data_IF_377466496053
#
_entry.id   IF_377466496053
#
_cell.length_a   1.000
_cell.length_b   1.000
_cell.length_c   1.000
_cell.angle_alpha   90.00
_cell.angle_beta   90.00
_cell.angle_gamma   90.00
#
_symmetry.space_group_name_H-M   'P 1'
#
loop_
_entity.id
_entity.type
_entity.pdbx_description
1 polymer ?
#
# COMPACT_ATOMS: atom_id res chain seq x y z
N UNK A 1 14.88 -30.19 -11.13
CA UNK A 1 15.92 -29.48 -12.04
C UNK A 1 15.64 -28.35 -10.42
N UNK A 2 16.78 -28.44 -9.44
CA UNK A 2 16.90 -27.77 -8.11
C UNK A 2 17.46 -26.72 -7.88
N UNK A 3 17.13 -25.59 -8.35
CA UNK A 3 18.18 -24.39 -8.41
C UNK A 3 18.41 -24.20 -6.80
N UNK A 4 19.48 -24.48 -6.98
CA UNK A 4 20.16 -23.99 -6.03
C UNK A 4 20.55 -22.13 -5.50
N UNK A 5 19.13 -21.41 -5.21
CA UNK A 5 19.25 -20.05 -4.87
C UNK A 5 20.29 -20.05 -3.58
N UNK A 6 21.72 -19.60 -4.05
CA UNK A 6 22.61 -18.88 -3.19
C UNK A 6 21.47 -18.21 -2.63
N UNK A 7 22.23 -18.44 -1.03
CA UNK A 7 21.97 -17.60 0.58
C UNK A 7 22.03 -16.43 0.17
N UNK A 8 20.99 -15.63 0.01
CA UNK A 8 21.54 -14.44 -0.22
C UNK A 8 22.13 -13.56 1.07
N UNK A 9 23.10 -12.53 0.03
CA UNK A 9 23.94 -11.94 1.35
C UNK A 9 23.42 -10.96 2.35
N UNK A 10 23.99 -11.25 3.78
CA UNK A 10 23.33 -10.46 5.01
C UNK A 10 23.33 -8.93 4.58
N UNK A 11 23.82 -8.13 3.39
CA UNK A 11 23.82 -7.12 3.55
C UNK A 11 22.20 -6.96 2.07
N UNK A 12 22.13 -8.03 0.77
CA UNK A 12 20.45 -8.09 0.84
C UNK A 12 19.78 -8.11 1.49
N UNK A 13 19.60 -9.05 2.51
CA UNK A 13 18.46 -9.64 3.30
C UNK A 13 18.42 -7.93 4.47
N UNK A 14 19.43 -7.54 4.65
CA UNK A 14 18.88 -6.10 5.36
C UNK A 14 18.58 -5.12 4.59
N UNK A 15 18.79 -4.99 3.79
CA UNK A 15 18.29 -4.54 2.61
C UNK A 15 16.66 -4.57 2.22
N UNK A 16 16.22 -5.86 2.46
CA UNK A 16 15.15 -6.20 1.91
C UNK A 16 14.04 -5.26 3.67
N UNK A 17 15.11 -6.04 4.77
CA UNK A 17 14.50 -5.90 5.87
C UNK A 17 13.76 -4.24 6.70
N UNK A 18 15.10 -3.47 5.39
CA UNK A 18 14.71 -2.06 5.72
C UNK A 18 13.83 -1.43 4.92
N UNK A 19 13.97 -1.88 3.18
CA UNK A 19 12.53 -2.09 2.70
C UNK A 19 11.29 -2.01 3.08
N UNK A 20 11.16 -3.13 3.56
CA UNK A 20 9.59 -3.36 4.47
C UNK A 20 9.44 -2.87 5.81
N UNK A 21 10.31 -2.15 6.67
CA UNK A 21 10.41 -1.64 7.55
C UNK A 21 10.50 0.24 7.17
N UNK A 22 10.59 0.54 5.88
CA UNK A 22 10.09 1.74 4.96
C UNK A 22 8.81 1.72 4.75
N UNK A 23 8.57 0.61 4.04
CA UNK A 23 7.00 0.27 3.82
C UNK A 23 6.48 0.46 5.09
N UNK A 24 6.28 -0.23 6.43
CA UNK A 24 5.71 0.18 7.46
C UNK A 24 5.21 1.71 7.77
N UNK A 25 6.60 2.15 7.86
CA UNK A 25 6.65 3.89 8.29
C UNK A 25 5.90 4.45 7.31
N UNK A 26 5.82 4.61 5.75
CA UNK A 26 4.72 5.01 5.12
C UNK A 26 4.13 5.77 5.78
N UNK A 27 2.34 4.59 6.32
CA UNK A 27 1.27 5.64 7.38
C UNK A 27 1.77 6.07 8.61
N UNK A 28 2.94 5.79 9.05
CA UNK A 28 3.26 6.58 10.24
C UNK A 28 4.13 7.92 10.21
N UNK A 29 5.44 7.94 9.68
CA UNK A 29 6.10 8.99 9.54
C UNK A 29 6.56 9.04 8.18
N UNK A 30 6.98 10.02 7.53
CA UNK A 30 7.42 10.43 6.43
C UNK A 30 8.94 10.47 6.44
N UNK A 31 9.93 10.82 7.94
CA UNK A 31 10.86 11.08 8.27
C UNK A 31 11.26 9.82 8.27
N UNK A 32 10.79 8.72 9.40
CA UNK A 32 11.50 7.65 9.08
C UNK A 32 11.14 6.56 7.86
N UNK A 33 10.29 7.00 7.68
CA UNK A 33 10.35 6.31 5.72
C UNK A 33 11.36 6.96 5.37
N UNK A 34 11.60 8.30 5.01
CA UNK A 34 13.32 8.56 4.25
C UNK A 34 14.38 7.69 4.94
N UNK A 35 14.77 8.00 5.96
CA UNK A 35 15.74 7.29 6.63
C UNK A 35 15.54 5.54 6.38
N UNK A 36 15.11 4.93 6.53
CA UNK A 36 14.52 3.76 6.45
C UNK A 36 14.59 3.44 4.37
N UNK A 37 14.41 4.39 3.26
CA UNK A 37 14.81 4.13 2.27
C UNK A 37 15.95 4.60 2.65
N UNK A 38 16.48 5.26 2.79
CA UNK A 38 18.45 5.96 2.30
C UNK A 38 18.99 4.37 2.58
N UNK A 39 18.42 3.88 3.96
CA UNK A 39 19.59 2.72 4.47
C UNK A 39 19.32 1.48 3.59
N UNK A 40 17.84 1.50 3.07
CA UNK A 40 17.23 0.26 1.99
C UNK A 40 18.78 0.70 0.70
N UNK A 41 18.79 1.73 0.14
CA UNK A 41 18.96 1.86 -1.06
C UNK A 41 21.07 1.85 -0.61
N UNK A 42 21.35 2.38 0.37
CA UNK A 42 23.11 2.09 1.12
C UNK A 42 23.22 0.53 1.28
N UNK A 43 22.40 -0.15 1.71
CA UNK A 43 22.75 -1.94 1.90
C UNK A 43 22.54 -2.39 0.78
N UNK A 44 21.32 -1.51 -0.55
CA UNK A 44 21.75 -2.97 -1.25
C UNK A 44 22.76 -2.44 -2.55
N UNK A 45 22.98 -1.15 -2.93
CA UNK A 45 24.14 -0.53 -3.65
C UNK A 45 25.65 -1.47 -3.06
N UNK A 46 25.66 -1.74 -1.79
CA UNK A 46 27.12 -2.11 -1.59
C UNK A 46 26.78 -3.77 -1.26
N UNK A 47 25.46 -4.48 -1.59
CA UNK A 47 25.35 -6.05 -1.98
C UNK A 47 26.03 -6.10 -3.44
N UNK A 48 27.07 -7.47 -3.49
CA UNK A 48 27.63 -7.62 -4.64
C UNK A 48 26.52 -7.58 -5.87
N UNK A 49 25.40 -8.35 -5.66
CA UNK A 49 23.89 -9.19 -6.33
C UNK A 49 23.20 -7.18 -7.04
N UNK A 50 23.35 -6.66 -6.42
CA UNK A 50 22.84 -5.38 -7.15
C UNK A 50 24.12 -4.64 -8.40
N UNK A 51 25.32 -4.87 -8.61
CA UNK A 51 25.61 -4.91 -9.68
C UNK A 51 25.97 -6.05 -10.71
N UNK A 52 25.64 -6.86 -9.70
CA UNK A 52 25.40 -8.14 -11.35
C UNK A 52 24.36 -7.94 -11.84
N UNK A 53 22.93 -7.68 -11.01
CA UNK A 53 21.72 -7.52 -11.90
C UNK A 53 21.00 -6.56 -12.01
N UNK A 54 21.88 -5.56 -12.31
CA UNK A 54 21.47 -4.07 -12.86
C UNK A 54 21.00 -4.09 -13.81
N UNK A 55 20.88 -4.85 -15.10
CA UNK A 55 19.86 -5.34 -16.05
C UNK A 55 18.62 -5.58 -15.81
N UNK A 56 18.13 -6.20 -14.38
CA UNK A 56 17.09 -5.89 -13.84
C UNK A 56 16.31 -4.47 -14.02
N UNK A 57 17.03 -3.57 -13.90
CA UNK A 57 16.59 -2.08 -13.73
C UNK A 57 15.60 -1.34 -15.44
N UNK A 58 15.91 -2.10 -16.76
CA UNK A 58 15.18 -2.17 -17.35
C UNK A 58 14.39 -3.18 -17.86
N UNK A 59 14.63 -4.49 -17.57
CA UNK A 59 13.83 -5.55 -17.41
C UNK A 59 12.39 -5.58 -17.41
N UNK A 60 12.35 -5.08 -15.74
CA UNK A 60 11.28 -5.16 -15.32
C UNK A 60 10.54 -3.90 -15.39
N UNK A 61 8.87 -4.37 -16.38
CA UNK A 61 8.02 -3.27 -16.39
C UNK A 61 7.94 -2.35 -15.98
N UNK A 62 7.68 -2.13 -14.47
CA UNK A 62 7.73 -1.37 -13.74
C UNK A 62 8.70 -0.54 -13.19
N UNK A 63 9.63 -1.15 -13.04
CA UNK A 63 11.06 -0.57 -13.06
C UNK A 63 11.67 0.87 -14.12
N UNK A 64 10.83 -0.10 -15.52
CA UNK A 64 11.34 0.59 -16.65
C UNK A 64 9.89 1.74 -16.78
N UNK A 65 8.99 1.48 -16.25
CA UNK A 65 7.92 2.93 -16.26
C UNK A 65 9.12 3.79 -15.23
N UNK A 66 9.20 3.41 -14.18
CA UNK A 66 9.57 4.48 -13.28
C UNK A 66 10.55 5.68 -13.78
N UNK A 67 11.87 4.42 -14.57
CA UNK A 67 12.94 4.70 -15.13
C UNK A 67 12.71 6.29 -16.20
N UNK A 68 11.33 5.50 -16.91
CA UNK A 68 10.84 6.81 -18.28
C UNK A 68 9.89 7.73 -17.62
N UNK A 69 9.42 7.65 -16.65
CA UNK A 69 8.59 8.99 -15.82
C UNK A 69 9.96 9.90 -15.51
N UNK A 70 10.79 9.80 -14.83
CA UNK A 70 12.05 10.12 -13.76
C UNK A 70 12.76 10.94 -15.41
N UNK A 71 12.94 10.38 -16.18
CA UNK A 71 13.65 10.62 -17.39
C UNK A 71 12.79 11.58 -18.01
N UNK A 72 11.79 11.31 -18.41
CA UNK A 72 10.64 12.30 -18.75
C UNK A 72 10.67 13.90 -17.82
N UNK A 73 10.65 13.43 -16.56
CA UNK A 73 10.67 14.49 -15.78
C UNK A 73 12.40 15.70 -15.92
N UNK A 74 13.20 14.83 -16.00
CA UNK A 74 14.41 15.37 -16.08
C UNK A 74 14.84 16.23 -17.89
N UNK A 75 13.90 15.67 -18.74
CA UNK A 75 13.54 16.04 -19.63
C UNK A 75 13.09 17.72 -19.42
N UNK A 76 11.74 17.56 -18.94
CA UNK A 76 11.17 18.47 -18.89
C UNK A 76 11.69 19.77 -18.41
N UNK A 77 12.74 19.83 -17.45
CA UNK A 77 13.63 20.87 -16.76
C UNK A 77 14.63 21.69 -18.13
N UNK A 78 14.57 21.15 -19.59
CA UNK A 78 15.53 21.61 -20.76
C UNK A 78 14.67 22.30 -21.06
N UNK A 79 13.66 22.43 -21.13
CA UNK A 79 12.73 23.17 -21.79
C UNK A 79 11.01 24.06 -20.99
N UNK A 80 11.46 23.79 -19.64
CA UNK A 80 10.52 24.94 -18.69
C UNK A 80 10.71 26.22 -18.44
N UNK A 81 10.10 27.09 -18.31
CA UNK A 81 10.19 28.37 -18.93
C UNK A 81 10.70 28.62 -16.95
N UNK A 82 9.97 27.96 -15.79
CA UNK A 82 10.42 27.82 -14.64
C UNK A 82 11.88 28.16 -14.25
N UNK A 83 12.21 29.07 -12.93
CA UNK A 83 13.35 29.41 -12.54
C UNK A 83 13.98 27.75 -12.83
N UNK A 84 15.11 27.49 -12.56
CA UNK A 84 16.02 26.40 -12.53
C UNK A 84 15.77 25.52 -11.52
N UNK A 85 16.08 26.12 -10.25
CA UNK A 85 16.11 25.84 -8.87
C UNK A 85 14.78 25.32 -8.41
N UNK A 86 13.72 25.76 -8.75
CA UNK A 86 12.17 25.34 -8.57
C UNK A 86 11.79 24.17 -9.33
N UNK A 87 12.25 24.18 -10.69
CA UNK A 87 11.97 22.93 -11.76
C UNK A 87 12.82 21.53 -10.89
N UNK A 88 14.04 21.75 -10.54
CA UNK A 88 15.10 20.78 -10.03
C UNK A 88 14.30 20.36 -8.47
N UNK A 89 13.64 21.62 -8.22
CA UNK A 89 12.86 20.66 -6.74
C UNK A 89 11.71 20.35 -6.98
N UNK A 90 10.72 19.88 -8.16
CA UNK A 90 10.48 19.72 -8.94
C UNK A 90 10.43 17.86 -8.72
N UNK A 91 11.69 17.95 -10.11
CA UNK A 91 12.31 16.74 -10.22
C UNK A 91 12.37 15.70 -8.63
N UNK A 92 13.01 16.51 -7.62
CA UNK A 92 13.09 15.97 -6.42
C UNK A 92 12.10 15.42 -5.71
N UNK A 93 11.19 15.68 -6.35
CA UNK A 93 9.30 15.54 -5.31
C UNK A 93 9.07 13.89 -6.01
N UNK A 94 10.20 13.69 -6.92
CA UNK A 94 9.45 12.05 -7.61
C UNK A 94 11.24 11.15 -7.49
N UNK A 95 12.12 11.31 -6.87
CA UNK A 95 13.28 10.72 -6.74
C UNK A 95 13.07 9.46 -6.15
N UNK A 96 12.03 9.60 -5.38
CA UNK A 96 11.37 7.86 -4.37
C UNK A 96 10.79 6.93 -5.87
N UNK A 97 10.77 7.35 -6.89
CA UNK A 97 10.68 6.67 -8.45
C UNK A 97 11.91 5.49 -8.41
N UNK A 98 12.82 6.04 -7.48
CA UNK A 98 14.30 4.90 -8.08
C UNK A 98 13.78 3.78 -7.17
N UNK A 99 13.03 4.26 -6.24
CA UNK A 99 12.97 2.83 -5.16
C UNK A 99 12.21 1.72 -5.78
N UNK A 100 11.56 1.83 -6.46
CA UNK A 100 10.63 0.75 -7.59
C UNK A 100 11.94 -0.23 -8.69
N UNK A 101 13.22 0.25 -9.02
CA UNK A 101 14.20 -0.66 -9.84
C UNK A 101 14.90 -1.03 -9.00
N UNK A 102 15.12 -0.43 -7.36
CA UNK A 102 15.77 -0.91 -6.13
C UNK A 102 14.98 -2.14 -5.84
N UNK A 103 14.10 -1.94 -5.72
CA UNK A 103 12.92 -2.74 -5.31
C UNK A 103 12.49 -4.45 -6.02
N UNK A 104 12.42 -3.58 -7.13
CA UNK A 104 12.58 -5.34 -8.02
C UNK A 104 13.82 -5.68 -8.03
N UNK A 105 15.09 -5.18 -8.10
CA UNK A 105 16.15 -5.88 -7.91
C UNK A 105 16.18 -6.60 -6.78
N UNK A 106 15.97 -5.97 -5.68
CA UNK A 106 16.00 -6.77 -4.44
C UNK A 106 15.02 -7.89 -4.39
N UNK A 107 13.68 -7.94 -4.75
CA UNK A 107 12.75 -8.79 -4.15
C UNK A 107 12.65 -9.68 -5.11
N UNK A 108 13.18 -9.90 -6.64
CA UNK A 108 12.63 -10.66 -8.13
C UNK A 108 13.00 -11.77 -7.75
N UNK A 109 13.71 -12.49 -7.27
CA UNK A 109 13.94 -14.23 -6.64
C UNK A 109 13.71 -14.05 -5.01
N UNK A 110 12.67 -13.29 -4.52
CA UNK A 110 12.62 -13.43 -2.98
C UNK A 110 11.24 -13.88 -2.34
N UNK A 111 11.78 -14.97 -0.94
CA UNK A 111 10.42 -15.33 -0.73
C UNK A 111 9.93 -14.45 0.23
N UNK A 112 10.02 -13.00 0.29
CA UNK A 112 9.64 -12.23 1.31
C UNK A 112 8.47 -11.66 1.71
N UNK A 113 7.27 -12.15 0.09
CA UNK A 113 6.40 -11.43 -0.53
C UNK A 113 5.33 -12.11 0.94
N UNK A 114 5.23 -12.72 1.45
CA UNK A 114 3.99 -13.30 2.88
C UNK A 114 4.73 -12.69 4.08
N UNK A 115 6.36 -12.06 4.48
CA UNK A 115 6.65 -11.09 5.51
C UNK A 115 5.91 -9.53 4.83
N UNK A 116 6.36 -9.31 3.85
CA UNK A 116 5.49 -7.95 3.30
C UNK A 116 4.36 -7.80 4.02
N UNK A 117 3.50 -8.81 3.59
CA UNK A 117 1.76 -8.50 3.13
C UNK A 117 1.48 -8.55 4.43
N UNK A 118 2.29 -9.58 5.72
CA UNK A 118 1.76 -9.35 6.95
C UNK A 118 2.35 -8.36 7.88
N UNK A 119 3.52 -8.08 7.37
CA UNK A 119 3.85 -6.59 8.12
C UNK A 119 3.21 -5.51 7.80
N UNK A 120 2.55 -5.50 6.48
CA UNK A 120 1.75 -4.25 5.99
C UNK A 120 1.08 -4.05 6.77
N UNK A 121 0.43 -5.41 6.31
CA UNK A 121 -1.04 -5.80 7.40
C UNK A 121 -1.39 -5.53 9.01
N UNK A 122 -0.83 -5.90 9.29
CA UNK A 122 -0.70 -5.61 10.99
C UNK A 122 -0.06 -3.48 11.24
N UNK A 123 0.36 -3.17 10.35
CA UNK A 123 1.51 -1.85 10.87
C UNK A 123 -0.62 -1.41 10.33
N UNK A 124 -1.29 -1.52 9.42
CA UNK A 124 -2.46 -1.27 9.00
C UNK A 124 -3.62 -1.14 10.16
N UNK A 125 -3.73 -2.17 10.66
CA UNK A 125 -4.40 -2.51 11.62
C UNK A 125 -4.25 -2.09 12.75
N UNK A 126 -2.66 -2.11 13.51
CA UNK A 126 -2.55 -0.91 14.25
C UNK A 126 -3.39 0.18 14.55
N UNK A 127 -2.92 1.07 13.20
CA UNK A 127 -3.78 2.27 12.54
C UNK A 127 -4.56 2.15 13.11
N UNK A 128 -5.22 1.17 12.25
CA UNK A 128 -7.01 1.58 12.22
C UNK A 128 -7.52 1.58 14.23
N UNK A 129 -6.63 0.51 14.73
CA UNK A 129 -6.82 0.53 16.37
C UNK A 129 -7.09 1.75 16.80
N UNK A 130 -5.84 2.22 16.60
CA UNK A 130 -5.57 3.69 17.46
C UNK A 130 -6.65 5.05 16.91
N UNK A 131 -6.93 4.87 15.29
CA UNK A 131 -8.12 5.55 15.00
C UNK A 131 -8.96 5.59 15.52
N UNK A 132 -9.70 4.20 16.05
CA UNK A 132 -11.33 3.94 16.48
C UNK A 132 -11.11 4.20 17.78
N UNK A 133 -9.60 3.84 18.42
CA UNK A 133 -9.80 4.05 19.96
C UNK A 133 -9.93 5.74 20.46
N UNK A 134 -8.78 6.30 19.54
CA UNK A 134 -8.99 8.02 19.39
C UNK A 134 -10.53 8.55 18.96
N UNK A 135 -11.24 8.22 18.05
CA UNK A 135 -12.61 8.27 17.66
C UNK A 135 -13.39 8.33 18.47
N UNK A 136 -13.63 7.31 19.55
CA UNK A 136 -13.99 6.97 20.68
C UNK A 136 -13.58 7.63 21.52
N UNK A 137 -12.74 8.21 21.87
CA UNK A 137 -12.15 9.41 22.75
C UNK A 137 -11.49 8.35 24.06
N UNK A 138 -11.19 7.33 23.59
CA UNK A 138 -10.41 6.67 24.94
C UNK A 138 -9.30 6.85 24.78
N UNK A 139 -8.62 6.99 23.80
CA UNK A 139 -7.14 7.77 23.49
C UNK A 139 -6.82 8.91 22.52
N UNK A 140 -5.60 9.64 22.88
CA UNK A 140 -5.82 10.72 22.02
C UNK A 140 -3.92 10.47 21.46
N UNK A 141 -3.94 9.63 20.68
CA UNK A 141 -2.52 9.22 20.64
C UNK A 141 -2.34 10.13 19.02
N UNK A 142 -1.18 10.54 19.09
CA UNK A 142 -0.74 11.04 17.76
C UNK A 142 -0.57 12.18 16.90
N UNK A 143 0.00 12.91 16.16
CA UNK A 143 0.34 14.07 15.80
C UNK A 143 -0.55 14.90 14.88
N UNK A 144 -1.29 13.82 13.99
CA UNK A 144 -2.72 14.24 13.41
C UNK A 144 -3.80 14.87 14.26
N UNK A 145 -3.87 14.30 15.38
CA UNK A 145 -4.95 14.27 15.86
C UNK A 145 -4.96 16.02 17.19
N UNK A 146 -6.05 16.44 16.74
CA UNK A 146 -6.48 17.90 17.26
C UNK A 146 -7.60 17.95 18.28
N UNK A 147 -7.31 17.89 19.67
CA UNK A 147 -8.36 18.01 20.59
C UNK A 147 -9.30 19.62 20.46
N UNK A 148 -9.20 20.25 19.76
CA UNK A 148 -9.78 21.10 19.35
C UNK A 148 -10.82 21.23 17.99
N UNK A 149 -10.67 19.86 17.40
CA UNK A 149 -11.13 19.81 16.22
C UNK A 149 -11.90 18.18 16.27
N UNK A 150 -13.27 18.33 16.47
CA UNK A 150 -13.85 17.14 17.00
C UNK A 150 -13.70 16.04 15.74
N UNK A 151 -13.46 16.83 14.42
CA UNK A 151 -13.81 15.96 12.86
C UNK A 151 -12.16 15.27 13.07
N UNK A 152 -11.48 15.69 13.82
CA UNK A 152 -9.96 15.27 13.58
C UNK A 152 -9.62 14.43 14.71
N UNK A 153 -10.62 13.56 15.19
CA UNK A 153 -10.38 12.85 16.65
C UNK A 153 -10.09 11.12 16.38
N UNK A 154 -10.23 11.29 14.65
CA UNK A 154 -10.05 9.65 14.07
C UNK A 154 -8.73 9.66 13.63
N UNK A 155 -7.86 10.86 13.19
CA UNK A 155 -6.52 11.21 12.70
C UNK A 155 -5.32 10.40 13.74
N UNK A 156 -4.53 9.81 13.26
CA UNK A 156 -3.33 9.10 14.43
C UNK A 156 -2.09 10.00 13.81
N UNK A 157 -2.02 9.58 12.53
CA UNK A 157 -0.51 10.14 12.08
C UNK A 157 -0.23 10.99 10.70
N UNK A 158 -1.45 10.71 10.19
CA UNK A 158 -1.95 11.28 8.70
C UNK A 158 -3.16 12.09 9.03
N UNK A 159 -2.94 12.79 8.15
CA UNK A 159 -4.49 13.77 8.02
C UNK A 159 -5.70 12.40 6.68
N UNK A 160 -7.08 13.36 6.87
CA UNK A 160 -8.00 12.24 6.61
C UNK A 160 -8.01 11.62 5.34
N UNK A 161 -6.92 12.44 4.65
CA UNK A 161 -7.14 12.22 3.22
C UNK A 161 -6.01 11.02 2.75
N UNK A 162 -4.70 10.90 3.33
CA UNK A 162 -4.20 9.47 3.42
C UNK A 162 -4.43 8.66 4.13
N UNK A 163 -4.83 9.18 5.78
CA UNK A 163 -5.68 7.74 6.91
C UNK A 163 -6.02 7.41 5.60
N UNK A 164 -7.17 8.03 4.93
CA UNK A 164 -8.58 6.98 4.01
C UNK A 164 -8.04 6.37 2.92
N UNK A 165 -6.79 6.12 2.28
CA UNK A 165 -6.28 5.96 1.29
C UNK A 165 -5.48 4.52 2.36
N UNK A 166 -4.99 4.48 3.21
CA UNK A 166 -4.82 3.02 4.07
C UNK A 166 -5.82 2.47 4.41
N UNK A 167 -6.81 2.87 4.85
CA UNK A 167 -8.34 2.23 5.49
C UNK A 167 -8.88 1.75 3.67
N UNK A 168 -8.46 2.44 2.63
CA UNK A 168 -9.01 1.92 2.10
C UNK A 168 -8.37 0.57 1.16
N UNK A 169 -6.94 0.68 1.45
CA UNK A 169 -6.09 -0.19 1.49
C UNK A 169 -5.99 -1.83 1.98
N UNK A 170 -6.09 -1.32 3.13
CA UNK A 170 -6.27 -2.15 4.35
C UNK A 170 -7.78 -2.65 3.91
N UNK A 171 -8.79 -2.73 4.14
CA UNK A 171 -10.23 -3.34 3.46
C UNK A 171 -9.86 -4.14 2.07
N UNK A 172 -9.19 -3.62 0.96
CA UNK A 172 -8.92 -4.74 -0.27
C UNK A 172 -7.92 -5.81 0.56
N UNK A 173 -6.82 -5.19 1.04
CA UNK A 173 -5.81 -6.68 1.32
C UNK A 173 -6.49 -7.88 2.22
N UNK A 174 -7.64 -6.93 3.65
CA UNK A 174 -8.47 -7.96 4.82
C UNK A 174 -9.77 -8.50 3.46
N UNK A 175 -10.25 -8.18 2.73
CA UNK A 175 -10.96 -8.63 2.02
C UNK A 175 -10.43 -9.68 0.70
N UNK A 176 -9.11 -9.71 0.79
CA UNK A 176 -8.36 -10.87 -0.51
C UNK A 176 -8.17 -11.89 0.45
N UNK A 177 -7.95 -11.62 1.88
CA UNK A 177 -7.27 -12.53 2.65
C UNK A 177 -8.66 -13.48 3.31
N UNK A 178 -9.54 -12.59 3.42
CA UNK A 178 -11.02 -13.56 3.96
C UNK A 178 -11.53 -14.11 2.52
N UNK A 179 -11.21 -13.96 1.21
CA UNK A 179 -11.26 -15.13 0.38
C UNK A 179 -10.68 -15.66 -0.09
N UNK A 180 -9.21 -15.66 0.21
CA UNK A 180 -7.89 -16.87 0.67
C UNK A 180 -8.30 -17.89 1.61
N UNK A 181 -8.90 -17.54 2.42
CA UNK A 181 -8.83 -18.04 4.31
C UNK A 181 -9.86 -19.78 3.90
N UNK A 182 -9.11 -20.60 4.65
CA UNK A 182 -9.46 -22.19 4.47
C UNK A 182 -9.98 -22.38 5.26
N UNK A 183 -10.47 -21.55 6.82
CA UNK A 183 -10.95 -21.42 7.69
C UNK A 183 -12.30 -20.94 7.97
N UNK A 184 -13.40 -21.05 8.55
CA UNK A 184 -14.65 -20.10 8.21
C UNK A 184 -14.25 -19.05 10.11
N UNK A 185 -13.29 -19.11 10.56
CA UNK A 185 -12.89 -18.56 11.58
C UNK A 185 -12.16 -17.12 10.98
N UNK A 186 -10.90 -17.97 10.12
CA UNK A 186 -9.81 -16.93 9.78
C UNK A 186 -10.90 -16.04 8.99
N UNK A 187 -11.69 -16.33 7.90
CA UNK A 187 -12.37 -15.88 6.92
C UNK A 187 -13.53 -14.83 7.79
N UNK A 188 -14.00 -15.24 8.86
CA UNK A 188 -14.77 -14.21 9.63
C UNK A 188 -13.99 -13.18 10.09
N UNK A 189 -12.68 -13.36 10.61
CA UNK A 189 -11.74 -12.52 11.48
C UNK A 189 -11.35 -11.23 10.65
N UNK A 190 -10.61 -12.23 9.11
CA UNK A 190 -10.59 -10.84 7.80
C UNK A 190 -11.71 -10.13 7.40
N UNK A 191 -12.95 -10.72 7.23
CA UNK A 191 -14.08 -9.93 6.85
C UNK A 191 -14.46 -9.00 8.14
N UNK A 192 -14.43 -9.00 9.24
CA UNK A 192 -14.42 -8.44 10.53
C UNK A 192 -13.51 -6.76 10.37
N UNK A 193 -12.08 -7.12 9.79
CA UNK A 193 -11.04 -6.43 9.57
C UNK A 193 -11.60 -5.95 8.32
N UNK A 194 -11.61 -6.21 7.28
CA UNK A 194 -12.38 -5.74 6.16
C UNK A 194 -13.55 -4.52 6.64
N UNK A 195 -14.35 -5.00 7.20
CA UNK A 195 -15.50 -4.04 7.48
C UNK A 195 -15.74 -2.82 8.29
N UNK A 196 -14.48 -3.27 9.28
CA UNK A 196 -13.94 -2.16 10.45
C UNK A 196 -13.20 -1.05 9.50
N UNK A 197 -12.41 -1.35 8.70
CA UNK A 197 -11.65 -0.94 7.86
C UNK A 197 -13.02 -0.03 7.01
N UNK A 198 -13.99 -0.41 6.69
CA UNK A 198 -14.87 0.37 5.73
C UNK A 198 -15.64 1.71 6.63
N UNK A 199 -16.08 1.08 7.88
CA UNK A 199 -16.46 2.59 8.75
C UNK A 199 -15.61 3.32 9.23
N UNK A 200 -14.38 2.85 9.28
CA UNK A 200 -13.24 3.89 9.63
C UNK A 200 -12.96 4.81 8.28
N UNK A 201 -13.36 4.79 6.79
CA UNK A 201 -13.13 5.32 5.81
C UNK A 201 -14.04 6.04 5.62
N UNK A 202 -15.66 5.59 5.22
CA UNK A 202 -16.62 6.41 5.92
C UNK A 202 -17.30 7.13 6.90
N UNK A 203 -17.13 6.46 7.95
CA UNK A 203 -17.51 7.29 9.31
C UNK A 203 -16.49 8.10 9.68
N UNK A 204 -15.51 7.17 10.01
CA UNK A 204 -14.81 7.93 10.86
C UNK A 204 -13.99 9.46 10.46
N UNK A 205 -13.04 9.26 9.57
CA UNK A 205 -12.57 10.10 8.97
C UNK A 205 -12.97 10.80 7.80
N UNK A 206 -14.21 10.37 7.20
CA UNK A 206 -14.73 11.49 6.12
C UNK A 206 -13.94 12.37 4.87
N UNK A 207 -13.28 11.58 4.95
CA UNK A 207 -12.30 12.12 3.39
C UNK A 207 -12.88 11.15 2.10
N UNK A 208 -13.31 12.38 1.67
CA UNK A 208 -13.66 12.45 0.15
C UNK A 208 -12.89 11.59 -1.28
N UNK A 209 -11.92 11.67 -0.79
CA UNK A 209 -10.73 10.97 -1.50
C UNK A 209 -10.86 9.35 -1.14
N UNK A 210 -10.48 9.31 0.15
CA UNK A 210 -10.61 7.98 0.92
C UNK A 210 -11.93 6.76 0.21
N UNK A 211 -13.06 7.69 0.29
CA UNK A 211 -14.39 6.88 0.01
C UNK A 211 -14.40 6.73 -1.21
N UNK A 212 -14.25 7.34 -2.37
CA UNK A 212 -14.08 6.87 -3.31
C UNK A 212 -13.15 5.64 -4.12
N UNK A 213 -11.82 6.11 -3.24
CA UNK A 213 -10.97 4.50 -3.50
C UNK A 213 -11.76 3.75 -2.97
N UNK A 214 -11.93 3.54 -1.99
CA UNK A 214 -12.73 2.40 -1.22
C UNK A 214 -14.27 1.64 -1.85
N UNK A 215 -14.95 3.24 -2.41
CA UNK A 215 -15.64 2.40 -3.75
C UNK A 215 -15.03 1.70 -4.81
N UNK A 216 -14.45 2.25 -5.28
CA UNK A 216 -13.65 1.23 -6.38
C UNK A 216 -13.18 0.19 -5.60
N UNK A 217 -12.43 -0.43 -4.65
CA UNK A 217 -11.67 -1.16 -4.10
C UNK A 217 -13.24 -2.17 -4.39
N UNK A 218 -13.66 -1.70 -3.00
CA UNK A 218 -15.27 -2.56 -3.54
C UNK A 218 -15.92 -3.06 -4.01
N UNK A 219 -16.29 -2.62 -5.79
CA UNK A 219 -16.54 -3.08 -6.71
C UNK A 219 -15.22 -3.94 -7.47
N UNK A 220 -14.18 -4.01 -7.12
CA UNK A 220 -13.09 -4.72 -7.54
C UNK A 220 -13.10 -6.24 -6.84
N UNK A 221 -13.25 -6.04 -5.23
CA UNK A 221 -13.32 -6.99 -4.29
C UNK A 221 -15.11 -7.58 -4.74
N UNK A 222 -15.88 -7.31 -5.23
CA UNK A 222 -17.20 -7.52 -5.34
C UNK A 222 -17.36 -8.34 -6.71
N UNK A 223 -17.20 -7.87 -7.94
CA UNK A 223 -16.31 -8.51 -8.94
C UNK A 223 -15.88 -9.83 -9.17
N UNK A 224 -14.23 -9.41 -7.95
CA UNK A 224 -13.80 -11.07 -7.69
C UNK A 224 -14.45 -12.25 -7.00
N UNK A 225 -15.43 -11.91 -6.12
CA UNK A 225 -16.37 -12.98 -5.46
C UNK A 225 -17.41 -13.52 -6.65
N UNK A 226 -17.62 -12.49 -7.29
CA UNK A 226 -18.50 -12.93 -8.18
C UNK A 226 -17.89 -13.95 -9.54
N UNK A 227 -16.89 -13.65 -9.61
CA UNK A 227 -15.97 -14.58 -10.77
C UNK A 227 -15.54 -15.76 -9.80
N UNK A 228 -15.06 -15.93 -8.11
CA UNK A 228 -15.00 -16.71 -7.80
C UNK A 228 -16.46 -17.60 -7.56
N UNK A 229 -17.48 -17.08 -7.20
CA UNK A 229 -18.46 -17.97 -7.43
C UNK A 229 -19.06 -18.78 -8.42
N UNK A 230 -18.55 -18.24 -9.46
CA UNK A 230 -19.18 -18.45 -11.15
C UNK A 230 -18.38 -19.89 -11.45
N UNK A 231 -16.91 -19.87 -10.85
CA UNK A 231 -16.32 -20.91 -11.09
C UNK A 231 -16.86 -21.95 -10.35
N UNK A 232 -17.79 -21.76 -9.13
CA UNK A 232 -18.19 -23.34 -8.48
C UNK A 232 -19.74 -23.34 -9.78
N UNK A 233 -20.46 -22.08 -9.37
CA UNK A 233 -22.04 -22.15 -9.59
C UNK A 233 -22.53 -21.07 -10.36
N UNK A 234 -22.72 -20.98 -11.73
CA UNK A 234 -22.97 -20.03 -12.28
C UNK A 234 -24.67 -19.51 -11.66
N UNK A 235 -25.21 -20.06 -11.50
CA UNK A 235 -26.47 -19.71 -10.69
C UNK A 235 -26.52 -18.69 -9.40
N UNK A 236 -25.70 -18.87 -8.25
CA UNK A 236 -25.31 -18.20 -7.29
C UNK A 236 -24.09 -16.87 -7.79
N UNK A 237 -23.40 -17.37 -9.19
CA UNK A 237 -22.34 -15.97 -9.46
C UNK A 237 -23.85 -14.82 -9.93
N UNK A 238 -24.77 -15.61 -10.78
CA UNK A 238 -26.04 -14.56 -11.69
C UNK A 238 -26.58 -13.99 -10.51
N UNK A 239 -27.18 -14.87 -9.43
CA UNK A 239 -27.76 -13.87 -7.67
C UNK A 239 -26.88 -12.66 -7.49
N UNK A 240 -25.60 -13.26 -7.16
CA UNK A 240 -24.55 -12.51 -6.30
C UNK A 240 -24.33 -10.27 -7.59
N UNK A 241 -24.25 -11.40 -8.87
CA UNK A 241 -24.05 -10.08 -9.58
C UNK A 241 -25.41 -9.10 -9.67
N UNK A 242 -26.48 -9.64 -9.78
CA UNK A 242 -28.09 -9.30 -9.99
C UNK A 242 -27.91 -8.35 -8.69
N UNK A 243 -27.96 -8.62 -7.51
CA UNK A 243 -27.44 -8.00 -5.96
C UNK A 243 -26.50 -6.58 -6.09
N UNK A 244 -25.46 -6.92 -6.90
CA UNK A 244 -24.09 -6.31 -6.90
C UNK A 244 -25.26 -5.23 -7.67
N UNK A 245 -26.01 -5.20 -9.15
CA UNK A 245 -26.36 -4.31 -9.39
C UNK A 245 -27.39 -3.11 -9.33
N UNK A 246 -28.01 -4.47 -8.32
CA UNK A 246 -29.44 -3.51 -7.63
C UNK A 246 -28.53 -2.37 -6.46
N UNK A 247 -27.98 -2.96 -5.51
CA UNK A 247 -27.27 -1.88 -5.03
C UNK A 247 -26.74 -1.03 -5.15
N UNK A 248 -26.24 -1.14 -6.47
CA UNK A 248 -25.50 -0.06 -7.67
C UNK A 248 -26.15 1.01 -8.12
N UNK A 249 -27.49 0.38 -7.83
CA UNK A 249 -28.97 1.34 -8.94
C UNK A 249 -29.51 1.76 -7.50
N UNK A 250 -29.78 1.44 -6.48
CA UNK A 250 -29.98 2.33 -5.18
C UNK A 250 -29.15 3.34 -4.69
N UNK A 251 -28.10 3.71 -5.03
CA UNK A 251 -26.70 4.12 -4.38
C UNK A 251 -27.08 5.83 -5.61
N UNK A 252 -27.57 5.44 -6.32
CA UNK A 252 -28.14 6.97 -7.50
C UNK A 252 -29.16 7.13 -7.27
#
# INVERSE_FOLDING_TARGET
>A
MLSFSASATRRLTAARAFAVIALCMVPVSTALTNVFCGLFAAALVISPEFWRDLRTFVTEPASLAALLILAALTVSVTYTVAPHDKAWNWVAKYDKLLLLPFAALAFRQSNWAPIVRRCWFGTLCAILLLSTTNYLGLTAIGPAHATELPLSRAWVFKNHIAAGMFGALLFYQAADLALAARTALSRAAYAGVAAWALVNVFVMLQGRTGQVVALLLILVVAVRFVLLLRKQSALRAGLAAGALVLAGAALV
#
